data_IF_812253671613
#
_entry.id   IF_812253671613
#
_cell.length_a   1.000
_cell.length_b   1.000
_cell.length_c   1.000
_cell.angle_alpha   90.00
_cell.angle_beta   90.00
_cell.angle_gamma   90.00
#
_symmetry.space_group_name_H-M   'P 1'
#
loop_
_entity.id
_entity.type
_entity.pdbx_description
1 polymer ?
#
# COMPACT_ATOMS: atom_id res chain seq x y z
N UNK A 1 22.46 -6.63 -0.44
CA UNK A 1 23.26 -8.05 0.49
C UNK A 1 21.14 -9.24 -0.08
N UNK A 2 21.27 -10.19 -0.28
CA UNK A 2 20.47 -10.60 -0.70
C UNK A 2 20.25 -11.19 0.06
N UNK A 3 20.92 -12.14 0.69
CA UNK A 3 21.02 -12.62 2.57
C UNK A 3 20.37 -11.91 3.46
N UNK A 4 19.13 -11.53 4.18
CA UNK A 4 18.71 -11.41 5.62
C UNK A 4 19.30 -11.50 6.32
N UNK A 5 20.01 -12.69 6.81
CA UNK A 5 21.07 -12.32 7.70
C UNK A 5 22.77 -11.64 7.97
N UNK A 6 23.22 -11.93 6.77
CA UNK A 6 24.61 -11.07 6.64
C UNK A 6 24.17 -9.47 6.05
N UNK A 7 22.35 -8.99 5.55
CA UNK A 7 22.05 -7.78 5.80
C UNK A 7 21.93 -6.90 7.37
N UNK A 8 21.47 -7.86 7.95
CA UNK A 8 21.17 -7.40 9.48
C UNK A 8 22.29 -7.55 10.08
N UNK A 9 23.45 -8.54 9.95
CA UNK A 9 24.44 -8.41 10.53
C UNK A 9 25.73 -7.23 10.45
N UNK A 10 25.39 -6.59 9.30
CA UNK A 10 25.81 -5.00 8.75
C UNK A 10 25.85 -3.81 10.10
N UNK A 11 24.59 -3.91 10.83
CA UNK A 11 23.81 -3.06 11.27
C UNK A 11 23.83 -3.24 12.94
N UNK A 12 24.47 -4.62 13.00
CA UNK A 12 24.68 -5.01 14.25
C UNK A 12 25.64 -4.10 15.43
N UNK A 13 25.25 -3.42 16.19
CA UNK A 13 26.32 -2.64 17.36
C UNK A 13 27.37 -3.86 18.06
N UNK A 14 26.77 -5.06 18.80
CA UNK A 14 27.85 -6.30 19.24
C UNK A 14 28.50 -6.97 18.22
N UNK A 15 29.51 -6.91 17.75
CA UNK A 15 30.63 -8.16 16.87
C UNK A 15 31.03 -9.20 17.23
N UNK A 16 30.13 -10.17 18.19
CA UNK A 16 30.51 -11.18 18.85
C UNK A 16 29.94 -12.58 18.39
N UNK A 17 30.59 -13.66 18.24
CA UNK A 17 29.75 -14.86 17.60
C UNK A 17 29.36 -15.33 16.13
N UNK A 18 28.24 -15.46 15.89
CA UNK A 18 27.81 -15.38 14.53
C UNK A 18 27.79 -13.87 13.72
N UNK A 19 27.86 -13.24 14.87
CA UNK A 19 27.42 -11.85 14.51
C UNK A 19 28.76 -11.34 12.92
N UNK A 20 29.80 -11.92 14.14
CA UNK A 20 31.33 -11.49 12.87
C UNK A 20 31.16 -12.52 11.95
N UNK A 21 30.80 -13.65 11.80
CA UNK A 21 30.72 -14.23 10.76
C UNK A 21 30.26 -13.43 9.80
N UNK A 22 28.92 -13.32 9.75
CA UNK A 22 28.24 -13.16 8.90
C UNK A 22 28.41 -11.52 8.36
N UNK A 23 28.99 -10.54 9.31
CA UNK A 23 29.80 -9.31 8.82
C UNK A 23 30.74 -9.30 7.97
N UNK A 24 31.54 -10.33 8.26
CA UNK A 24 33.03 -10.70 7.03
C UNK A 24 32.53 -11.44 5.80
N UNK A 25 31.15 -12.33 6.02
CA UNK A 25 30.60 -12.34 4.61
C UNK A 25 29.62 -11.38 3.62
N UNK A 26 28.99 -10.69 4.48
CA UNK A 26 28.58 -9.17 4.25
C UNK A 26 29.49 -8.36 3.53
N UNK A 27 30.48 -8.36 3.97
CA UNK A 27 32.05 -7.34 3.44
C UNK A 27 32.52 -7.94 2.07
N UNK A 28 32.49 -9.34 2.17
CA UNK A 28 33.31 -9.69 0.73
C UNK A 28 31.63 -10.19 0.00
N UNK A 29 30.83 -9.95 0.11
CA UNK A 29 29.23 -9.86 -0.88
C UNK A 29 29.40 -9.67 -2.11
N UNK A 30 29.31 -9.78 -3.09
CA UNK A 30 29.19 -9.33 -4.81
C UNK A 30 28.31 -7.98 -4.35
N UNK A 31 28.49 -6.64 -5.58
CA UNK A 31 27.62 -6.08 -5.57
C UNK A 31 26.40 -5.76 -6.24
N UNK A 32 25.07 -5.89 -6.48
CA UNK A 32 23.94 -6.44 -6.81
C UNK A 32 23.73 -5.02 -7.42
N UNK A 33 22.82 -4.89 -8.37
CA UNK A 33 22.24 -3.59 -9.02
C UNK A 33 20.71 -3.36 -8.15
N UNK A 34 20.33 -2.56 -7.35
CA UNK A 34 19.08 -2.59 -6.49
C UNK A 34 17.98 -2.50 -7.20
N UNK A 35 17.22 -3.95 -7.49
CA UNK A 35 16.07 -4.45 -8.02
C UNK A 35 15.15 -4.14 -6.91
N UNK A 36 13.89 -3.20 -7.30
CA UNK A 36 12.83 -2.79 -6.22
C UNK A 36 11.45 -4.00 -6.54
N UNK A 37 11.92 -4.71 -4.86
CA UNK A 37 11.12 -5.70 -4.77
C UNK A 37 9.71 -5.01 -4.12
N UNK A 38 8.60 -5.25 -5.37
CA UNK A 38 7.43 -4.97 -4.36
C UNK A 38 6.98 -6.22 -3.60
N UNK A 39 6.91 -6.13 -2.56
CA UNK A 39 6.05 -7.26 -1.75
C UNK A 39 4.65 -6.69 -0.83
N UNK A 40 3.95 -7.71 -0.79
CA UNK A 40 2.59 -6.89 0.52
C UNK A 40 3.40 -7.25 2.15
N UNK A 41 3.85 -5.76 2.14
CA UNK A 41 4.78 -5.45 3.63
C UNK A 41 3.41 -4.96 4.51
N UNK A 42 2.97 -5.65 5.32
CA UNK A 42 1.53 -4.87 6.68
C UNK A 42 3.09 -4.55 7.41
N UNK A 43 2.56 -3.68 8.10
CA UNK A 43 2.89 -2.78 8.74
C UNK A 43 2.89 -3.20 10.35
N UNK A 44 3.71 -2.59 11.05
CA UNK A 44 3.48 -3.78 12.69
C UNK A 44 1.84 -2.60 12.91
N UNK A 45 1.61 -1.56 12.65
CA UNK A 45 0.29 -0.93 13.31
C UNK A 45 -0.67 -2.03 12.40
N UNK A 46 -0.89 -1.88 10.94
CA UNK A 46 -1.57 -2.83 10.48
C UNK A 46 -1.43 -4.68 10.71
N UNK A 47 -0.67 -4.63 11.01
CA UNK A 47 -0.48 -6.64 11.50
C UNK A 47 -1.05 -6.56 12.94
N UNK A 48 -1.35 -5.39 14.30
CA UNK A 48 -1.87 -5.20 14.95
C UNK A 48 -1.11 -6.05 16.39
N UNK A 49 0.22 -5.87 15.85
CA UNK A 49 1.60 -6.41 16.56
C UNK A 49 1.96 -4.91 17.38
N UNK A 50 0.94 -4.22 17.45
CA UNK A 50 0.82 -2.82 18.68
C UNK A 50 0.41 -3.51 20.15
N UNK A 51 0.72 -4.75 20.95
CA UNK A 51 0.48 -5.32 22.15
C UNK A 51 1.83 -4.97 22.83
N UNK A 52 1.71 -3.66 23.08
CA UNK A 52 1.88 -3.67 25.04
C UNK A 52 3.37 -4.09 25.66
N UNK A 53 4.28 -3.16 24.92
CA UNK A 53 5.38 -2.87 25.50
C UNK A 53 5.96 -1.25 25.94
N UNK A 54 5.70 -0.34 27.55
CA UNK A 54 6.14 0.32 27.64
C UNK A 54 4.63 1.43 28.28
N UNK A 55 3.85 1.02 28.89
CA UNK A 55 3.39 1.82 29.67
C UNK A 55 4.40 2.60 30.78
N UNK A 56 4.74 4.02 30.01
CA UNK A 56 5.30 5.07 30.64
C UNK A 56 4.85 5.88 29.84
N UNK A 57 3.62 6.78 31.28
CA UNK A 57 3.08 8.19 30.79
C UNK A 57 4.07 9.23 30.38
N UNK A 58 3.76 9.27 29.14
CA UNK A 58 4.14 10.64 28.53
C UNK A 58 2.82 11.66 27.82
N UNK A 59 1.88 12.16 29.43
CA UNK A 59 1.17 13.10 29.25
C UNK A 59 1.53 14.47 28.10
N UNK A 60 2.05 14.54 27.25
CA UNK A 60 2.29 15.45 25.96
C UNK A 60 1.30 15.84 24.68
N UNK A 61 0.39 16.96 24.99
CA UNK A 61 0.12 17.38 23.30
C UNK A 61 -0.38 16.83 22.61
N UNK A 62 -1.74 17.26 22.14
CA UNK A 62 -2.40 17.65 21.00
C UNK A 62 -2.29 16.48 19.55
N UNK A 63 -3.24 15.67 19.50
CA UNK A 63 -3.77 15.52 17.94
C UNK A 63 -3.19 16.19 17.18
N UNK A 64 -1.92 15.42 16.34
CA UNK A 64 -1.38 15.49 14.81
C UNK A 64 -1.48 14.25 14.43
N UNK A 65 -1.78 12.90 14.75
CA UNK A 65 -1.06 11.97 13.76
C UNK A 65 -1.75 12.73 12.01
N UNK A 66 -0.86 13.44 11.76
CA UNK A 66 -0.85 13.68 10.16
C UNK A 66 0.54 12.15 9.71
N UNK A 67 -0.90 11.04 9.04
CA UNK A 67 0.10 10.61 8.45
C UNK A 67 0.54 10.86 7.24
N UNK A 68 2.23 11.12 7.39
CA UNK A 68 2.94 11.39 6.45
C UNK A 68 2.93 10.86 4.93
N UNK A 69 1.81 9.92 5.12
CA UNK A 69 1.80 9.05 3.90
C UNK A 69 1.21 9.77 2.40
N UNK A 70 1.44 10.09 1.64
CA UNK A 70 0.93 10.70 0.56
C UNK A 70 -0.17 10.18 -0.77
N UNK A 71 0.04 8.46 0.49
CA UNK A 71 -1.08 7.87 -0.73
C UNK A 71 -1.86 7.21 0.20
N UNK A 72 -3.09 6.52 -0.28
CA UNK A 72 -4.41 6.24 0.50
C UNK A 72 -4.65 5.27 -0.34
N UNK A 73 -5.32 4.12 0.42
CA UNK A 73 -6.07 3.08 -0.26
C UNK A 73 -7.19 2.89 -0.66
N UNK A 74 -8.08 3.53 -2.12
CA UNK A 74 -9.36 3.79 -2.36
C UNK A 74 -10.15 2.60 -3.26
N UNK A 75 -11.07 2.76 -3.38
CA UNK A 75 -11.64 2.16 -4.33
C UNK A 75 -12.13 3.14 -5.54
N UNK A 76 -11.80 2.81 -7.03
CA UNK A 76 -11.54 3.89 -8.28
C UNK A 76 -12.84 3.33 -8.95
N UNK A 77 -13.29 3.94 -9.72
CA UNK A 77 -14.40 4.44 -10.59
C UNK A 77 -14.32 4.61 -12.30
N UNK A 78 -14.55 4.20 -13.28
CA UNK A 78 -14.45 4.65 -14.51
C UNK A 78 -15.80 4.52 -15.03
N UNK A 79 -16.25 5.69 -16.14
CA UNK A 79 -17.00 5.45 -16.68
C UNK A 79 -16.65 4.92 -18.09
N UNK A 80 -18.25 3.87 -18.58
CA UNK A 80 -18.16 3.24 -19.96
C UNK A 80 -19.41 3.78 -20.90
N UNK A 81 -19.11 3.35 -22.22
CA UNK A 81 -20.83 3.48 -22.86
C UNK A 81 -21.12 5.39 -22.78
N UNK A 82 -20.65 6.24 -22.98
CA UNK A 82 -20.81 7.63 -22.65
C UNK A 82 -21.72 7.82 -21.86
N UNK A 83 -21.14 7.38 -20.48
CA UNK A 83 -21.44 7.15 -18.86
C UNK A 83 -22.86 6.58 -18.44
N UNK A 84 -23.35 6.03 -19.56
CA UNK A 84 -24.57 4.79 -19.13
C UNK A 84 -24.02 3.90 -18.79
N UNK A 85 -22.25 3.16 -18.51
CA UNK A 85 -21.96 2.04 -17.51
C UNK A 85 -21.07 2.66 -16.63
N UNK A 86 -20.79 2.26 -15.35
CA UNK A 86 -19.88 2.68 -13.93
C UNK A 86 -19.54 1.15 -14.10
N UNK A 87 -18.23 1.94 -14.04
CA UNK A 87 -17.29 0.51 -13.40
C UNK A 87 -16.41 0.52 -12.50
N UNK A 88 -16.25 -0.42 -11.28
CA UNK A 88 -15.72 -0.17 -9.56
C UNK A 88 -14.60 -0.41 -9.63
N UNK A 89 -13.57 -0.32 -9.33
CA UNK A 89 -12.32 -1.53 -9.14
C UNK A 89 -12.98 -2.51 -7.71
N UNK A 90 -12.41 -4.07 -8.17
CA UNK A 90 -13.42 -5.06 -7.01
C UNK A 90 -12.03 -4.81 -5.96
N UNK A 91 -11.00 -4.69 -6.09
CA UNK A 91 -10.10 -4.53 -5.24
C UNK A 91 -9.66 -2.61 -4.69
N UNK A 92 -9.30 -2.02 -3.81
CA UNK A 92 -9.04 -0.83 -3.40
C UNK A 92 -7.46 -0.41 -4.33
N UNK A 93 -7.46 0.49 -4.73
CA UNK A 93 -6.02 0.61 -5.33
C UNK A 93 -5.39 1.90 -5.02
N UNK A 94 -4.17 2.39 -5.10
CA UNK A 94 -3.30 3.58 -4.51
C UNK A 94 -3.91 4.70 -4.65
N UNK A 95 -4.19 5.63 -4.38
CA UNK A 95 -4.08 6.73 -4.72
C UNK A 95 -3.81 8.21 -3.71
N UNK A 96 -3.56 9.21 -4.66
CA UNK A 96 -2.71 10.25 -3.95
C UNK A 96 -4.10 10.81 -2.90
N UNK A 97 -3.22 11.46 -1.84
CA UNK A 97 -4.12 12.22 -1.10
C UNK A 97 -4.68 13.82 -1.88
N UNK A 98 -5.73 14.55 -1.52
CA UNK A 98 -5.50 16.04 -2.51
C UNK A 98 -4.96 16.76 -2.33
N UNK A 99 -3.89 16.49 -1.57
CA UNK A 99 -2.54 17.69 -1.28
C UNK A 99 -0.90 16.99 -2.19
N UNK A 100 -1.62 15.81 -2.86
CA UNK A 100 -0.24 14.95 -2.88
C UNK A 100 0.06 15.09 -4.64
N UNK A 101 0.59 14.52 -5.38
CA UNK A 101 1.25 14.31 -6.91
C UNK A 101 1.58 13.10 -6.44
N UNK A 102 1.26 12.16 -7.55
CA UNK A 102 2.22 10.97 -7.96
C UNK A 102 3.30 11.15 -9.12
N UNK A 103 4.77 10.45 -8.17
CA UNK A 103 5.75 10.79 -8.85
C UNK A 103 6.38 9.86 -10.41
N UNK A 104 5.64 8.56 -10.14
CA UNK A 104 5.88 7.57 -10.82
C UNK A 104 4.49 6.92 -10.63
N UNK A 105 3.97 6.32 -11.57
CA UNK A 105 3.02 5.46 -11.79
C UNK A 105 3.45 4.00 -12.85
N UNK A 106 2.61 2.59 -12.48
CA UNK A 106 3.16 1.76 -12.86
C UNK A 106 1.99 1.11 -13.59
N UNK A 107 2.27 0.68 -14.45
CA UNK A 107 0.76 -0.03 -15.26
C UNK A 107 0.40 -1.49 -14.52
N UNK A 108 -0.81 -1.90 -13.82
CA UNK A 108 -1.07 -3.07 -13.71
C UNK A 108 -2.62 -3.39 -14.09
N UNK A 109 -2.42 -4.31 -14.32
CA UNK A 109 -4.12 -4.97 -14.49
C UNK A 109 -4.97 -5.02 -13.74
N UNK A 110 -5.82 -3.91 -13.76
CA UNK A 110 -6.86 -3.77 -12.20
C UNK A 110 -8.22 -4.23 -12.73
N UNK A 111 -9.15 -5.12 -11.81
CA UNK A 111 -10.04 -5.75 -12.11
C UNK A 111 -11.44 -5.06 -11.80
N UNK A 112 -12.60 -4.89 -12.39
CA UNK A 112 -13.52 -4.04 -12.30
C UNK A 112 -14.88 -5.02 -12.40
N UNK A 113 -15.86 -4.51 -11.28
CA UNK A 113 -17.28 -4.76 -11.59
C UNK A 113 -18.00 -3.09 -12.13
N UNK A 114 -18.89 -3.97 -13.46
CA UNK A 114 -19.46 -2.55 -14.11
C UNK A 114 -20.62 -3.22 -14.33
N UNK A 115 -21.34 -2.01 -14.06
CA UNK A 115 -23.04 -1.87 -13.83
C UNK A 115 -23.89 -0.81 -14.43
N UNK A 116 -25.31 -1.08 -14.96
CA UNK A 116 -25.68 0.05 -15.30
C UNK A 116 -25.56 1.22 -14.30
N UNK A 117 -25.48 2.29 -15.17
CA UNK A 117 -25.91 3.76 -14.50
C UNK A 117 -27.40 3.48 -13.68
N UNK A 118 -27.50 3.36 -12.43
CA UNK A 118 -28.56 3.98 -11.48
C UNK A 118 -28.22 4.62 -10.52
N UNK A 119 -29.43 4.83 -9.72
CA UNK A 119 -29.12 5.30 -8.70
C UNK A 119 -28.51 4.72 -7.61
N UNK A 120 -28.56 3.58 -7.29
CA UNK A 120 -27.71 3.01 -6.49
C UNK A 120 -26.00 2.77 -6.96
N UNK A 121 -26.08 2.88 -8.51
CA UNK A 121 -24.64 3.28 -8.90
C UNK A 121 -23.95 4.21 -8.52
N UNK A 122 -24.62 5.33 -8.81
CA UNK A 122 -24.57 6.68 -8.65
C UNK A 122 -24.21 7.11 -7.12
N UNK A 123 -24.93 6.21 -6.08
CA UNK A 123 -24.54 6.62 -4.48
C UNK A 123 -23.30 6.16 -4.48
N UNK A 124 -23.02 4.98 -4.57
CA UNK A 124 -21.56 4.94 -5.12
C UNK A 124 -20.40 5.61 -5.37
N UNK A 125 -20.56 5.46 -6.45
CA UNK A 125 -19.90 7.14 -6.96
C UNK A 125 -19.36 8.07 -6.16
N UNK A 126 -20.94 8.58 -5.72
CA UNK A 126 -21.10 9.99 -4.69
C UNK A 126 -20.18 10.19 -3.94
N UNK A 127 -20.08 8.45 -2.81
CA UNK A 127 -19.69 8.48 -1.99
C UNK A 127 -17.93 8.19 -2.07
N UNK A 128 -17.42 7.38 -2.89
CA UNK A 128 -16.32 7.59 -3.75
C UNK A 128 -15.96 9.20 -3.62
N UNK A 129 -16.24 9.47 -4.47
CA UNK A 129 -16.05 11.11 -4.54
C UNK A 129 -16.07 12.07 -2.87
N UNK A 130 -16.58 11.30 -1.93
CA UNK A 130 -16.53 11.64 -1.00
C UNK A 130 -15.46 11.21 -0.05
N UNK A 131 -14.66 10.72 -0.57
CA UNK A 131 -13.71 9.88 0.06
C UNK A 131 -13.83 8.43 0.61
N UNK A 132 -15.00 7.99 0.54
CA UNK A 132 -15.26 6.47 1.07
C UNK A 132 -14.60 5.41 0.22
N UNK A 133 -14.64 4.44 0.39
CA UNK A 133 -14.30 3.36 -0.01
C UNK A 133 -14.58 2.39 0.32
N UNK A 134 -16.05 1.64 -0.53
CA UNK A 134 -16.85 0.97 -0.88
C UNK A 134 -15.78 -0.19 -1.23
N UNK A 135 -16.21 -1.48 -0.65
CA UNK A 135 -15.79 -3.28 -0.69
C UNK A 135 -16.21 -3.63 -2.10
N UNK A 136 -15.82 -4.04 -3.27
CA UNK A 136 -16.34 -4.43 -4.20
C UNK A 136 -15.89 -5.84 -4.16
N UNK A 137 -14.74 -6.66 -3.34
CA UNK A 137 -14.28 -7.74 -3.71
C UNK A 137 -15.44 -8.91 -3.82
N UNK A 138 -16.06 -8.92 -3.27
CA UNK A 138 -17.30 -10.35 -3.37
C UNK A 138 -17.91 -9.85 -4.45
N UNK A 139 -17.84 -9.16 -5.14
CA UNK A 139 -18.37 -8.86 -6.96
C UNK A 139 -18.04 -9.48 -7.74
N UNK A 140 -18.59 -9.69 -9.18
CA UNK A 140 -18.01 -10.84 -10.06
C UNK A 140 -16.98 -9.47 -11.38
N UNK A 141 -15.93 -9.86 -11.26
CA UNK A 141 -14.75 -9.46 -12.53
C UNK A 141 -15.72 -9.18 -13.58
N UNK A 142 -16.12 -8.19 -13.89
CA UNK A 142 -17.08 -8.03 -15.40
C UNK A 142 -15.57 -7.33 -16.30
N UNK A 143 -14.78 -7.09 -16.05
CA UNK A 143 -13.71 -6.24 -16.78
C UNK A 143 -12.12 -6.37 -16.13
N UNK A 144 -11.26 -6.45 -16.50
CA UNK A 144 -10.04 -6.29 -16.58
C UNK A 144 -9.53 -5.15 -17.29
N UNK A 145 -9.01 -3.95 -16.54
CA UNK A 145 -8.19 -2.69 -17.54
C UNK A 145 -6.89 -2.66 -17.47
N UNK A 146 -5.52 -2.81 -18.08
CA UNK A 146 -4.23 -2.39 -17.95
C UNK A 146 -4.70 -0.46 -17.30
N UNK A 147 -4.10 -0.08 -16.51
CA UNK A 147 -3.92 1.15 -15.92
C UNK A 147 -2.72 1.46 -15.06
N UNK A 148 -2.44 2.83 -15.32
CA UNK A 148 -1.40 3.58 -14.61
C UNK A 148 -1.74 3.80 -12.93
N UNK A 149 -1.31 3.33 -12.06
CA UNK A 149 -1.84 3.49 -10.42
C UNK A 149 -0.64 3.72 -9.58
#
# INVERSE_FOLDING_TARGET
LRNPREFAATYAIEEQGHVQQYKSRAQKAECFYKDNVYANVISDFDAGRNHQQYTQKQNYLGQRNSDNSCSKQQTSYMLENNGETICFTTHKIPVCKSSCNANELITKSVKYHCVPKTNISELWRNQINKGASPDFSSKTVTKTVEMKV
#
